data_IF_715173663670
#
_entry.id   IF_715173663670
#
_cell.length_a   1.000
_cell.length_b   1.000
_cell.length_c   1.000
_cell.angle_alpha   90.00
_cell.angle_beta   90.00
_cell.angle_gamma   90.00
#
_symmetry.space_group_name_H-M   'P 1'
#
loop_
_entity.id
_entity.type
_entity.pdbx_description
1 polymer ?
#
# COMPACT_ATOMS: atom_id res chain seq x y z
N UNK A 1 4.70 -0.82 20.34
CA UNK A 1 4.29 -1.20 19.40
C UNK A 1 3.55 -2.44 18.93
N UNK A 2 2.40 -3.18 19.34
CA UNK A 2 2.11 -4.61 19.12
C UNK A 2 2.29 -4.70 17.63
N UNK A 3 3.25 -5.79 17.01
CA UNK A 3 3.24 -6.31 15.85
C UNK A 3 3.22 -7.70 15.72
N UNK A 4 1.50 -7.34 15.72
CA UNK A 4 0.64 -8.69 15.63
C UNK A 4 0.04 -8.72 13.95
N UNK A 5 0.03 -10.33 13.77
CA UNK A 5 -0.02 -10.68 12.04
C UNK A 5 -1.78 -9.53 11.29
N UNK A 6 -2.81 -9.85 12.27
CA UNK A 6 -4.13 -8.69 12.06
C UNK A 6 -3.43 -7.25 12.60
N UNK A 7 -2.50 -6.99 12.78
CA UNK A 7 -2.13 -5.26 12.88
C UNK A 7 -1.54 -5.20 11.34
N UNK A 8 -0.93 -5.93 11.25
CA UNK A 8 0.42 -6.15 9.72
C UNK A 8 -0.55 -5.97 8.46
N UNK A 9 -1.64 -6.32 8.90
CA UNK A 9 -3.01 -6.96 7.71
C UNK A 9 -3.23 -5.85 7.47
N UNK A 10 -4.19 -4.73 8.67
CA UNK A 10 -5.00 -4.03 9.00
C UNK A 10 -4.58 -2.90 8.19
N UNK A 11 -2.71 -2.81 8.10
CA UNK A 11 -1.56 -1.33 7.89
C UNK A 11 -1.95 -1.92 6.46
N UNK A 12 -1.81 -3.07 6.04
CA UNK A 12 -1.65 -2.96 4.23
C UNK A 12 -2.80 -2.71 3.56
N UNK A 13 -4.23 -3.14 4.60
CA UNK A 13 -5.25 -2.84 3.61
C UNK A 13 -5.31 -1.36 3.74
N UNK A 14 -5.20 -0.63 5.15
CA UNK A 14 -5.27 0.96 4.63
C UNK A 14 -4.30 1.55 3.65
N UNK A 15 -3.21 1.29 3.40
CA UNK A 15 -2.10 1.28 2.60
C UNK A 15 -2.57 1.03 0.76
N UNK A 16 -3.48 0.15 0.86
CA UNK A 16 -3.88 -0.29 -0.52
C UNK A 16 -5.26 0.61 -1.05
N UNK A 17 -5.91 1.27 0.05
CA UNK A 17 -6.96 2.09 -0.08
C UNK A 17 -6.39 3.51 -0.59
N UNK A 18 -5.26 3.89 0.10
CA UNK A 18 -4.10 5.24 -0.08
C UNK A 18 -4.33 5.14 -1.57
N UNK A 19 -3.44 3.71 -2.13
CA UNK A 19 -3.34 3.48 -4.10
C UNK A 19 -4.33 3.55 -4.81
N UNK A 20 -5.47 2.95 -4.09
CA UNK A 20 -7.03 3.25 -4.75
C UNK A 20 -7.37 4.88 -4.57
N UNK A 21 -7.58 5.33 -3.77
CA UNK A 21 -7.56 6.81 -3.97
C UNK A 21 -6.41 7.54 -4.87
N UNK A 22 -5.35 7.45 -4.63
CA UNK A 22 -4.62 7.91 -5.61
C UNK A 22 -4.73 7.45 -6.95
N UNK A 23 -4.86 6.54 -7.09
CA UNK A 23 -5.33 5.99 -8.82
C UNK A 23 -6.41 6.56 -9.01
N UNK A 24 -7.42 6.99 -8.20
CA UNK A 24 -8.24 7.65 -8.83
C UNK A 24 -8.64 8.68 -8.84
N UNK A 25 -7.34 10.15 -8.43
CA UNK A 25 -6.99 11.44 -8.35
C UNK A 25 -6.56 11.29 -9.75
N UNK A 26 -5.74 10.27 -10.09
CA UNK A 26 -4.93 10.12 -11.87
C UNK A 26 -5.64 9.89 -12.86
N UNK A 27 -6.83 8.95 -12.85
CA UNK A 27 -7.91 9.23 -13.47
C UNK A 27 -8.80 10.10 -13.99
N UNK A 28 -9.23 10.71 -12.94
CA UNK A 28 -10.16 12.08 -12.65
C UNK A 28 -9.50 12.91 -13.13
N UNK A 29 -7.95 13.42 -13.31
CA UNK A 29 -7.05 14.38 -13.96
C UNK A 29 -7.34 14.43 -15.77
N UNK A 30 -8.17 15.87 -15.43
CA UNK A 30 -8.57 16.11 -17.26
C UNK A 30 -7.14 16.21 -17.94
N UNK A 31 -6.49 15.23 -19.01
CA UNK A 31 -5.43 15.80 -20.05
C UNK A 31 -5.84 16.90 -20.44
N UNK A 32 -4.92 17.94 -20.06
CA UNK A 32 -4.69 18.59 -20.77
C UNK A 32 -4.42 18.99 -22.33
N UNK A 33 -5.18 19.38 -23.42
CA UNK A 33 -5.42 19.39 -24.81
C UNK A 33 -4.50 19.53 -25.29
N UNK A 34 -3.92 18.24 -25.61
CA UNK A 34 -2.81 18.21 -26.67
C UNK A 34 -2.68 19.33 -27.44
N UNK A 35 -1.33 20.38 -26.99
CA UNK A 35 -1.35 21.44 -28.14
C UNK A 35 -1.32 21.13 -29.20
N UNK A 36 -2.13 21.96 -29.93
CA UNK A 36 -2.42 21.34 -31.53
C UNK A 36 -0.81 21.85 -32.12
N UNK A 37 -0.56 20.80 -32.83
CA UNK A 37 0.17 20.81 -34.04
C UNK A 37 1.02 22.20 -34.89
N UNK A 38 1.86 22.28 -34.08
CA UNK A 38 3.11 23.82 -34.25
C UNK A 38 3.88 22.94 -35.15
N UNK A 39 3.96 21.90 -36.01
CA UNK A 39 5.38 21.88 -37.35
C UNK A 39 4.40 22.84 -38.17
N UNK A 40 4.74 23.72 -38.61
CA UNK A 40 4.66 24.40 -39.95
C UNK A 40 5.59 25.41 -40.34
N UNK A 41 6.71 25.41 -40.88
CA UNK A 41 7.26 26.43 -42.14
C UNK A 41 7.40 27.61 -41.88
N UNK A 42 9.06 28.29 -42.71
CA UNK A 42 9.07 29.64 -42.90
C UNK A 42 9.69 30.15 -42.14
N UNK A 43 11.09 29.70 -42.09
CA UNK A 43 12.70 30.77 -41.67
C UNK A 43 13.41 30.84 -43.15
N UNK A 44 12.69 31.25 -43.81
CA UNK A 44 13.82 31.00 -45.29
C UNK A 44 14.02 33.10 -45.19
N UNK A 45 15.33 33.11 -44.57
CA UNK A 45 16.64 33.73 -44.95
C UNK A 45 16.13 34.57 -46.16
N UNK A 46 16.46 36.18 -45.67
CA UNK A 46 17.30 36.87 -46.80
C UNK A 46 17.36 37.92 -45.60
N UNK A 47 18.90 38.17 -45.16
CA UNK A 47 19.96 39.37 -45.22
C UNK A 47 19.95 39.72 -46.48
N UNK A 48 20.48 41.52 -46.45
CA UNK A 48 20.30 42.38 -47.48
C UNK A 48 19.39 43.20 -48.21
N UNK A 49 19.24 44.72 -48.11
CA UNK A 49 20.15 45.67 -47.99
C UNK A 49 19.28 46.71 -48.59
N UNK A 50 19.70 48.28 -47.74
CA UNK A 50 19.63 49.34 -48.45
C UNK A 50 18.40 50.28 -48.54
N UNK A 51 17.99 51.67 -47.93
CA UNK A 51 19.22 52.73 -47.68
C UNK A 51 17.79 53.97 -47.30
N UNK A 52 18.85 54.68 -46.45
CA UNK A 52 18.76 56.24 -46.50
C UNK A 52 16.98 57.09 -47.09
N UNK A 53 16.79 58.43 -46.47
CA UNK A 53 17.17 59.16 -46.24
C UNK A 53 15.73 59.77 -45.23
N UNK A 54 16.48 60.87 -43.92
CA UNK A 54 15.99 62.50 -44.10
C UNK A 54 14.40 61.96 -43.52
N UNK A 55 15.16 63.01 -42.15
CA UNK A 55 14.08 64.32 -41.39
C UNK A 55 12.71 64.34 -40.26
N UNK A 56 13.01 64.57 -39.01
CA UNK A 56 12.29 65.58 -38.32
C UNK A 56 11.29 65.34 -37.92
N UNK A 57 10.74 64.83 -36.76
CA UNK A 57 10.03 65.63 -35.71
C UNK A 57 9.40 64.64 -34.53
N UNK A 58 9.69 65.30 -33.25
CA UNK A 58 8.93 65.49 -31.81
C UNK A 58 9.03 63.92 -31.46
N UNK A 59 9.22 64.15 -30.10
CA UNK A 59 8.65 64.34 -28.85
C UNK A 59 8.56 62.91 -28.05
N UNK A 60 9.09 63.40 -26.84
CA UNK A 60 8.58 62.49 -25.48
C UNK A 60 9.09 61.45 -25.24
N UNK A 61 9.75 60.96 -24.72
CA UNK A 61 10.13 59.64 -23.46
C UNK A 61 9.15 59.24 -22.58
N UNK A 62 7.98 58.78 -22.92
CA UNK A 62 7.35 58.07 -22.06
C UNK A 62 7.36 56.38 -22.01
N UNK A 63 8.14 55.82 -20.71
CA UNK A 63 8.12 54.50 -20.59
C UNK A 63 7.06 53.90 -19.38
N UNK A 64 6.51 53.48 -19.93
CA UNK A 64 5.06 52.37 -19.10
C UNK A 64 4.00 51.66 -20.13
N UNK A 65 3.10 50.70 -20.28
CA UNK A 65 3.42 49.82 -18.99
C UNK A 65 3.25 48.80 -19.69
N UNK A 66 4.31 47.37 -20.52
CA UNK A 66 3.65 46.30 -21.37
C UNK A 66 3.50 45.73 -19.87
N UNK A 67 2.25 45.29 -19.34
CA UNK A 67 1.97 44.47 -18.62
C UNK A 67 2.23 43.49 -18.82
N UNK A 68 3.42 42.56 -17.90
CA UNK A 68 3.84 40.88 -17.99
C UNK A 68 2.13 40.54 -17.24
N UNK A 69 1.61 40.09 -18.00
CA UNK A 69 0.74 39.11 -17.41
C UNK A 69 1.61 37.92 -17.67
N UNK A 70 1.79 37.75 -16.66
CA UNK A 70 2.87 36.46 -16.46
C UNK A 70 1.56 35.66 -16.57
N UNK A 71 1.68 34.78 -17.45
CA UNK A 71 0.44 33.61 -17.43
C UNK A 71 1.19 32.46 -16.97
N UNK A 72 0.40 32.69 -15.09
CA UNK A 72 0.66 31.45 -14.32
C UNK A 72 0.25 30.33 -15.06
N UNK A 73 1.20 29.93 -15.92
CA UNK A 73 1.01 28.58 -16.63
C UNK A 73 0.77 27.63 -15.24
N UNK A 74 -0.37 27.27 -14.72
CA UNK A 74 -0.89 26.14 -13.87
C UNK A 74 0.26 24.63 -14.52
N UNK A 75 1.73 24.67 -13.99
CA UNK A 75 2.10 23.64 -14.46
C UNK A 75 1.87 22.54 -12.89
N UNK A 76 0.54 21.84 -13.37
CA UNK A 76 0.24 20.61 -12.51
C UNK A 76 1.09 19.80 -13.15
N UNK A 77 2.18 19.39 -12.42
CA UNK A 77 3.32 18.40 -12.11
C UNK A 77 2.68 17.33 -12.92
N UNK A 78 3.35 17.21 -14.37
CA UNK A 78 2.36 16.13 -14.66
C UNK A 78 3.62 14.82 -14.37
N UNK A 79 2.51 13.79 -14.21
CA UNK A 79 3.62 12.69 -13.24
C UNK A 79 4.02 12.33 -14.17
N UNK A 80 5.31 11.97 -13.59
CA UNK A 80 6.71 11.04 -14.81
C UNK A 80 6.22 10.04 -14.52
N UNK A 81 6.66 9.42 -15.71
CA UNK A 81 6.75 7.95 -15.90
C UNK A 81 7.47 7.41 -14.66
N UNK A 82 8.44 7.60 -14.52
CA UNK A 82 9.12 7.34 -12.67
C UNK A 82 8.42 7.30 -11.87
N UNK A 83 7.75 7.99 -11.44
CA UNK A 83 6.73 8.01 -10.38
C UNK A 83 5.33 6.92 -10.51
N UNK A 84 5.26 6.82 -11.98
CA UNK A 84 3.89 6.16 -12.08
C UNK A 84 4.99 4.17 -11.43
N UNK A 85 5.80 4.32 -12.33
CA UNK A 85 6.49 3.11 -12.44
C UNK A 85 6.64 2.50 -10.86
N UNK A 86 7.12 3.59 -10.14
CA UNK A 86 7.16 3.57 -8.36
C UNK A 86 6.04 3.09 -7.98
N UNK A 87 5.09 3.82 -8.40
CA UNK A 87 3.88 3.38 -7.65
C UNK A 87 3.23 2.00 -8.16
N UNK A 88 3.32 1.57 -9.21
CA UNK A 88 2.96 0.22 -9.55
C UNK A 88 3.94 -0.86 -9.07
N UNK A 89 5.17 -0.53 -8.33
CA UNK A 89 5.97 -2.10 -8.14
C UNK A 89 5.61 -1.58 -6.24
N UNK A 90 5.14 -0.69 -6.26
CA UNK A 90 4.73 -0.55 -4.14
C UNK A 90 3.27 -1.55 -4.37
N UNK A 91 2.59 -1.30 -5.12
CA UNK A 91 1.12 -1.89 -5.45
C UNK A 91 1.74 -3.47 -5.45
N UNK A 92 2.48 -4.22 -6.53
CA UNK A 92 3.06 -5.10 -6.22
C UNK A 92 3.61 -6.18 -4.94
N UNK A 93 4.77 -4.83 -4.32
CA UNK A 93 5.16 -5.44 -3.17
C UNK A 93 3.98 -5.40 -1.85
N UNK A 94 2.95 -4.59 -1.41
CA UNK A 94 2.14 -4.57 -0.85
C UNK A 94 0.97 -6.46 -0.95
N UNK A 95 0.54 -6.59 -2.42
CA UNK A 95 0.37 -7.71 -2.72
C UNK A 95 1.26 -9.20 -2.21
N UNK A 96 2.31 -8.93 -2.68
CA UNK A 96 3.10 -9.97 -2.40
C UNK A 96 3.12 -10.18 -0.65
N UNK A 97 3.68 -9.12 -0.06
CA UNK A 97 3.89 -9.00 1.41
C UNK A 97 2.32 -9.45 2.12
N UNK A 98 1.21 -9.10 1.60
CA UNK A 98 -0.12 -10.10 2.42
C UNK A 98 -0.35 -11.31 2.43
N UNK A 99 0.07 -11.92 0.52
CA UNK A 99 0.56 -13.42 0.33
C UNK A 99 1.27 -13.91 1.78
N UNK A 100 2.34 -13.64 1.95
CA UNK A 100 3.64 -13.60 2.51
C UNK A 100 3.31 -13.91 4.38
N UNK A 101 1.93 -12.71 4.36
CA UNK A 101 1.50 -13.05 5.73
C UNK A 101 0.55 -13.76 5.76
N UNK A 102 -0.71 -14.20 5.31
CA UNK A 102 -1.39 -15.34 5.00
C UNK A 102 -0.60 -16.92 5.39
N UNK A 103 0.48 -16.62 4.52
CA UNK A 103 1.25 -17.98 4.80
C UNK A 103 1.94 -18.56 6.35
N UNK A 104 2.13 -17.37 6.84
CA UNK A 104 2.97 -16.96 8.11
C UNK A 104 1.83 -17.69 8.85
N UNK A 105 0.46 -16.85 8.53
CA UNK A 105 -0.75 -17.32 9.41
C UNK A 105 -1.24 -18.54 9.29
N UNK A 106 -1.23 -19.63 8.50
CA UNK A 106 -1.76 -20.99 7.95
C UNK A 106 -0.92 -21.97 8.33
N UNK A 107 0.75 -21.18 8.44
CA UNK A 107 1.72 -21.59 9.34
C UNK A 107 1.62 -22.05 10.62
N UNK A 108 1.40 -20.60 11.48
CA UNK A 108 1.16 -20.69 12.94
C UNK A 108 0.05 -21.10 13.15
N UNK A 109 -1.63 -21.19 12.53
CA UNK A 109 -2.33 -22.16 12.83
C UNK A 109 -2.44 -23.28 12.87
N UNK A 110 -1.37 -24.14 11.86
CA UNK A 110 -1.74 -25.83 11.73
C UNK A 110 -0.58 -26.44 13.02
N UNK A 111 0.18 -25.65 13.04
CA UNK A 111 1.44 -25.72 13.92
C UNK A 111 0.81 -25.56 15.51
N UNK A 112 -0.25 -24.68 15.56
CA UNK A 112 -0.87 -24.54 17.29
C UNK A 112 -1.74 -25.70 17.09
N UNK A 113 -2.48 -26.35 16.09
CA UNK A 113 -3.99 -27.40 16.40
C UNK A 113 -2.78 -28.65 16.37
N UNK A 114 -1.57 -28.88 16.15
CA UNK A 114 -0.57 -29.80 16.39
C UNK A 114 0.37 -30.09 17.76
N UNK A 115 0.24 -29.13 17.90
CA UNK A 115 0.76 -28.81 19.73
C UNK A 115 -0.77 -28.65 20.64
N UNK A 116 -1.86 -28.43 20.13
CA UNK A 116 -3.17 -28.94 20.81
C UNK A 116 -3.41 -30.36 20.99
N UNK A 117 -3.12 -30.91 19.62
CA UNK A 117 -3.73 -32.44 19.51
C UNK A 117 -2.48 -33.33 20.06
N UNK A 118 -1.35 -32.88 20.59
CA UNK A 118 -0.37 -33.82 21.37
C UNK A 118 -0.85 -33.78 22.96
N UNK A 119 -0.95 -32.24 23.21
CA UNK A 119 -1.49 -32.13 24.76
C UNK A 119 -2.37 -32.64 24.82
N UNK A 120 -3.76 -32.16 24.26
CA UNK A 120 -5.01 -33.59 24.62
C UNK A 120 -4.48 -35.30 24.37
N UNK A 121 -3.81 -35.47 23.76
CA UNK A 121 -3.59 -37.37 23.68
C UNK A 121 -2.38 -37.67 24.92
N UNK A 122 -1.44 -36.54 25.41
CA UNK A 122 -1.15 -36.44 26.42
C UNK A 122 -1.88 -36.90 27.87
N UNK A 123 -2.70 -35.56 27.81
CA UNK A 123 -3.96 -35.61 28.78
C UNK A 123 -4.74 -36.87 29.22
N UNK A 124 -5.27 -37.44 27.71
CA UNK A 124 -6.21 -38.69 28.14
C UNK A 124 -5.53 -39.97 28.13
N UNK A 125 -3.76 -39.90 27.94
CA UNK A 125 -3.38 -41.07 28.17
C UNK A 125 -2.78 -41.05 29.52
N UNK A 126 -2.81 -39.79 29.80
CA UNK A 126 -2.15 -39.39 31.80
C UNK A 126 -3.58 -40.18 32.79
N UNK A 127 -4.93 -39.59 31.99
CA UNK A 127 -6.16 -39.63 32.23
C UNK A 127 -6.39 -41.29 32.58
N UNK A 128 -6.30 -41.53 31.57
CA UNK A 128 -6.63 -43.41 31.11
C UNK A 128 -5.57 -44.08 32.16
N UNK A 129 -4.48 -43.35 32.26
CA UNK A 129 -3.52 -44.59 32.97
C UNK A 129 -3.92 -44.63 34.49
N UNK A 130 -4.17 -43.22 35.16
CA UNK A 130 -4.55 -43.21 36.19
C UNK A 130 -5.68 -43.58 36.79
N UNK A 131 -6.76 -43.56 36.28
CA UNK A 131 -8.11 -44.50 36.09
C UNK A 131 -7.74 -45.95 36.30
N UNK A 132 -7.01 -46.59 35.32
CA UNK A 132 -7.35 -47.74 35.63
C UNK A 132 -5.57 -47.89 36.49
N UNK A 133 -4.76 -47.80 36.91
CA UNK A 133 -4.02 -47.86 38.34
C UNK A 133 -5.29 -47.92 39.43
N UNK A 134 -5.71 -46.55 39.62
CA UNK A 134 -7.12 -46.57 40.59
C UNK A 134 -7.66 -47.59 40.75
N UNK A 135 -8.32 -48.31 39.32
CA UNK A 135 -9.47 -49.00 39.58
C UNK A 135 -8.11 -50.43 39.90
N UNK A 136 -7.40 -51.03 39.46
CA UNK A 136 -6.32 -52.07 40.12
C UNK A 136 -5.87 -51.84 41.60
N UNK A 137 -6.35 -50.82 42.08
CA UNK A 137 -6.08 -50.48 43.85
C UNK A 137 -7.05 -50.72 44.47
N UNK A 138 -8.26 -49.97 43.86
CA UNK A 138 -9.84 -50.28 44.43
C UNK A 138 -10.36 -51.87 44.55
N UNK A 139 -9.64 -52.70 43.30
CA UNK A 139 -10.15 -54.02 43.48
C UNK A 139 -9.09 -54.96 44.26
N UNK A 140 -8.07 -54.86 44.80
CA UNK A 140 -6.70 -55.02 45.19
C UNK A 140 -7.37 -54.85 46.57
N UNK A 141 -7.96 -53.89 47.12
CA UNK A 141 -8.04 -53.28 48.58
C UNK A 141 -9.67 -52.91 48.69
N UNK A 142 -10.79 -53.49 48.40
CA UNK A 142 -12.19 -53.47 48.72
C UNK A 142 -12.14 -52.26 49.90
N UNK A 143 -12.94 -51.05 49.48
CA UNK A 143 -13.23 -50.28 50.91
C UNK A 143 -14.15 -51.24 51.43
N UNK A 144 -14.15 -51.79 52.93
CA UNK A 144 -15.13 -53.04 53.32
C UNK A 144 -15.97 -51.51 53.58
N UNK A 145 -17.57 -51.61 53.83
CA UNK A 145 -18.37 -51.10 54.21
C UNK A 145 -18.10 -50.65 55.72
N UNK A 146 -17.95 -49.79 55.84
CA UNK A 146 -18.13 -49.57 57.65
C UNK A 146 -18.82 -50.27 58.26
N UNK A 147 -18.96 -50.89 59.02
CA UNK A 147 -20.44 -51.19 59.49
C UNK A 147 -20.99 -50.16 60.48
N UNK A 148 -22.57 -49.30 60.18
CA UNK A 148 -22.72 -48.53 60.48
C UNK A 148 -23.72 -50.06 61.34
N UNK A 149 -22.80 -50.00 62.22
CA UNK A 149 -24.24 -50.82 63.66
C UNK A 149 -24.74 -50.08 64.77
N UNK A 150 -25.45 -49.52 64.52
CA UNK A 150 -26.29 -48.97 65.94
C UNK A 150 -26.00 -50.26 67.20
#
# INVERSE_FOLDING_TARGET
MDLSISALTSKIEAIQGEFVEIQSYIARRPEAPLSIDRRNNISTNIHHRTSVDETTNQGRLVPKMTSDMSDTHYHGEEISADTYATLRRHKFNLESLQKKLQRMENTTATMKEKWRRGDEAMRDFIGTWFNKRKEEMDTCFPTSPSSEHY
#
